data_IF_710896244130
#
_entry.id   IF_710896244130
#
_cell.length_a   1.000
_cell.length_b   1.000
_cell.length_c   1.000
_cell.angle_alpha   90.00
_cell.angle_beta   90.00
_cell.angle_gamma   90.00
#
_symmetry.space_group_name_H-M   'P 1'
#
loop_
_entity.id
_entity.type
_entity.pdbx_description
1 polymer ?
#
# COMPACT_ATOMS: atom_id res chain seq x y z
N UNK A 1 -0.67 17.46 -53.33
CA UNK A 1 -0.13 18.20 -52.03
C UNK A 1 -0.77 17.86 -50.77
N UNK A 2 -2.04 17.84 -51.02
CA UNK A 2 -2.95 17.11 -50.02
C UNK A 2 -2.82 16.33 -48.91
N UNK A 3 -1.90 14.90 -49.80
CA UNK A 3 -1.90 13.53 -49.33
C UNK A 3 -0.60 13.85 -48.45
N UNK A 4 0.23 14.67 -48.78
CA UNK A 4 1.47 14.91 -48.47
C UNK A 4 1.82 15.62 -46.61
N UNK A 5 0.45 16.74 -46.95
CA UNK A 5 0.08 17.40 -45.79
C UNK A 5 -0.77 16.17 -44.73
N UNK A 6 -1.68 15.72 -45.26
CA UNK A 6 -2.48 14.54 -44.28
C UNK A 6 -1.46 13.27 -43.81
N UNK A 7 -0.81 12.83 -44.46
CA UNK A 7 0.36 12.07 -44.32
C UNK A 7 1.22 12.49 -42.80
N UNK A 8 1.91 13.52 -42.89
CA UNK A 8 2.20 14.32 -41.99
C UNK A 8 1.86 14.96 -40.95
N UNK A 9 0.37 15.36 -40.67
CA UNK A 9 -0.35 15.66 -39.61
C UNK A 9 -0.74 13.92 -38.96
N UNK A 10 -1.27 13.07 -40.03
CA UNK A 10 -1.45 11.77 -39.42
C UNK A 10 -0.20 11.20 -38.37
N UNK A 11 1.26 11.58 -39.56
CA UNK A 11 2.50 10.67 -38.25
C UNK A 11 2.85 12.06 -36.76
N UNK A 12 2.49 12.89 -36.96
CA UNK A 12 2.11 13.68 -35.61
C UNK A 12 1.35 13.71 -35.00
N UNK A 13 0.11 13.32 -35.16
CA UNK A 13 -1.03 12.21 -34.57
C UNK A 13 0.13 11.31 -33.76
N UNK A 14 0.27 10.24 -34.31
CA UNK A 14 0.75 8.96 -34.38
C UNK A 14 1.89 9.24 -33.11
N UNK A 15 2.60 10.29 -33.38
CA UNK A 15 4.10 10.63 -32.64
C UNK A 15 3.36 11.55 -31.16
N UNK A 16 2.30 11.94 -31.50
CA UNK A 16 2.23 12.51 -30.01
C UNK A 16 1.14 11.43 -29.26
N UNK A 17 0.52 10.71 -29.77
CA UNK A 17 -0.18 9.89 -28.90
C UNK A 17 0.83 8.36 -28.47
N UNK A 18 1.79 8.17 -29.43
CA UNK A 18 2.72 7.05 -28.71
C UNK A 18 4.13 7.91 -28.25
N UNK A 19 4.07 9.15 -27.99
CA UNK A 19 5.25 9.30 -27.26
C UNK A 19 4.64 9.10 -26.06
N UNK A 20 4.87 8.46 -25.12
CA UNK A 20 4.49 8.12 -23.91
C UNK A 20 4.60 9.75 -23.19
N UNK A 21 3.42 10.14 -22.27
CA UNK A 21 3.81 11.24 -21.33
C UNK A 21 4.95 10.25 -20.12
N UNK A 22 6.12 10.61 -20.40
CA UNK A 22 7.19 10.12 -19.21
C UNK A 22 6.59 9.88 -17.88
N UNK A 23 5.38 10.89 -17.80
CA UNK A 23 4.49 10.44 -17.02
C UNK A 23 4.30 9.37 -17.01
N UNK A 24 4.46 7.81 -17.02
CA UNK A 24 4.26 7.12 -16.10
C UNK A 24 4.39 7.70 -14.77
N UNK A 25 3.77 8.11 -14.14
CA UNK A 25 3.40 8.21 -12.87
C UNK A 25 3.95 7.35 -11.92
N UNK A 26 5.45 7.87 -11.52
CA UNK A 26 6.12 6.74 -10.89
C UNK A 26 4.79 5.99 -9.92
N UNK A 27 4.56 4.75 -10.07
CA UNK A 27 4.09 3.77 -9.12
C UNK A 27 5.59 3.61 -8.74
N UNK A 28 5.77 4.78 -7.74
CA UNK A 28 6.76 4.99 -7.00
C UNK A 28 6.59 3.43 -6.10
N UNK A 29 7.00 2.85 -6.60
CA UNK A 29 7.08 1.20 -6.12
C UNK A 29 6.32 1.51 -4.05
N UNK A 30 5.28 1.11 -4.28
CA UNK A 30 4.84 1.73 -2.31
C UNK A 30 6.45 1.37 -1.58
N UNK A 31 6.91 2.15 -1.30
CA UNK A 31 7.95 1.94 -0.40
C UNK A 31 7.73 1.27 0.06
N UNK A 32 8.87 -0.13 0.54
CA UNK A 32 8.06 -1.05 1.16
C UNK A 32 7.92 -0.99 2.80
N UNK A 33 8.66 0.39 3.50
CA UNK A 33 8.38 1.02 4.17
C UNK A 33 6.50 1.63 4.10
N UNK A 34 5.96 2.53 3.35
CA UNK A 34 5.02 2.48 3.18
C UNK A 34 3.91 1.58 3.27
N UNK A 35 3.97 0.68 2.53
CA UNK A 35 3.07 -0.74 2.73
C UNK A 35 3.42 -1.14 4.48
N UNK A 36 4.01 -1.32 4.92
CA UNK A 36 4.40 -1.54 6.41
C UNK A 36 3.70 -1.14 6.78
N UNK A 37 4.05 0.66 7.12
CA UNK A 37 2.77 1.31 7.33
C UNK A 37 1.39 1.54 7.52
N UNK A 38 0.89 0.79 6.36
CA UNK A 38 -0.15 0.35 5.79
C UNK A 38 -0.71 -0.70 6.95
N UNK A 39 -0.22 -2.06 6.84
CA UNK A 39 -0.18 -3.13 7.57
C UNK A 39 -0.17 -2.88 8.81
N UNK A 40 0.38 -1.97 9.46
CA UNK A 40 0.45 -1.53 11.06
C UNK A 40 -0.65 -1.18 11.81
N UNK A 41 -1.47 0.10 10.52
CA UNK A 41 -2.80 0.80 10.76
C UNK A 41 -3.72 -0.30 10.60
N UNK A 42 -3.82 -1.25 9.94
CA UNK A 42 -4.77 -2.22 9.59
C UNK A 42 -4.97 -3.49 11.41
N UNK A 43 -3.78 -3.69 11.51
CA UNK A 43 -3.19 -4.25 12.55
C UNK A 43 -4.03 -3.62 14.06
N UNK A 44 -3.70 -2.23 14.61
CA UNK A 44 -4.33 -1.77 14.98
C UNK A 44 -5.73 -1.66 15.35
N UNK A 45 -6.33 -1.39 14.00
CA UNK A 45 -7.26 -0.94 14.18
C UNK A 45 -8.06 -2.54 14.52
N UNK A 46 -7.44 -3.45 13.86
CA UNK A 46 -8.23 -4.93 14.21
C UNK A 46 -7.73 -5.21 15.69
N UNK A 47 -7.32 -4.61 16.39
CA UNK A 47 -7.05 -4.93 17.77
C UNK A 47 -7.75 -4.09 18.54
N UNK A 48 -8.15 -3.08 18.26
CA UNK A 48 -9.39 -2.11 18.52
C UNK A 48 -10.63 -2.63 18.63
N UNK A 49 -11.07 -2.92 17.37
CA UNK A 49 -12.31 -3.69 17.35
C UNK A 49 -12.32 -5.04 18.30
N UNK A 50 -11.35 -5.39 18.25
CA UNK A 50 -11.19 -7.09 18.61
C UNK A 50 -11.71 -6.82 20.01
N UNK A 51 -10.78 -5.73 20.72
CA UNK A 51 -10.92 -5.17 21.98
C UNK A 51 -12.62 -4.45 22.46
N UNK A 52 -12.87 -3.70 21.38
CA UNK A 52 -14.29 -3.58 21.55
C UNK A 52 -15.62 -4.80 21.19
N UNK A 53 -15.28 -5.75 20.56
CA UNK A 53 -16.61 -6.99 20.38
C UNK A 53 -16.08 -7.92 21.61
N UNK A 54 -15.18 -8.39 22.20
CA UNK A 54 -14.72 -8.71 23.34
C UNK A 54 -15.61 -8.39 24.63
N UNK A 55 -15.71 -6.83 24.77
CA UNK A 55 -16.16 -5.89 25.74
C UNK A 55 -17.29 -5.87 25.41
N UNK A 56 -18.62 -5.97 24.02
CA UNK A 56 -19.43 -6.19 23.33
C UNK A 56 -20.19 -7.84 24.10
N UNK A 57 -18.86 -8.52 24.78
CA UNK A 57 -19.69 -9.98 24.71
C UNK A 57 -19.53 -11.00 23.88
N UNK A 58 -18.98 -10.94 22.50
CA UNK A 58 -19.23 -11.37 21.45
C UNK A 58 -18.25 -12.68 21.55
N UNK A 59 -16.99 -12.42 22.06
CA UNK A 59 -16.25 -13.43 22.65
C UNK A 59 -15.98 -14.57 23.86
N UNK A 60 -15.65 -15.47 23.87
CA UNK A 60 -15.20 -15.88 24.96
C UNK A 60 -13.26 -15.39 25.31
N UNK A 61 -13.25 -15.37 26.75
CA UNK A 61 -12.11 -15.18 27.02
C UNK A 61 -10.64 -15.60 26.26
N UNK A 62 -11.01 -16.87 26.37
CA UNK A 62 -9.80 -17.68 25.63
C UNK A 62 -9.68 -17.48 24.43
N UNK A 63 -11.17 -17.25 23.73
CA UNK A 63 -10.78 -17.06 22.26
C UNK A 63 -10.25 -15.53 21.95
N UNK A 64 -10.41 -14.72 22.88
CA UNK A 64 -9.50 -13.15 22.91
C UNK A 64 -8.63 -13.15 23.16
N UNK A 65 -7.60 -13.80 24.06
CA UNK A 65 -6.43 -13.79 24.59
C UNK A 65 -6.10 -14.11 23.32
N UNK A 66 -6.12 -15.25 22.61
CA UNK A 66 -5.65 -16.29 21.56
C UNK A 66 -5.64 -15.68 20.11
N UNK A 67 -6.67 -14.35 20.15
CA UNK A 67 -6.77 -13.48 19.00
C UNK A 67 -5.85 -12.26 19.20
N UNK A 68 -5.65 -11.52 20.58
CA UNK A 68 -4.88 -10.75 20.96
C UNK A 68 -3.64 -11.32 20.60
N UNK A 69 -3.12 -12.25 21.16
CA UNK A 69 -1.48 -12.65 21.44
C UNK A 69 -1.13 -12.65 19.97
N UNK A 70 -2.21 -13.24 18.82
CA UNK A 70 -1.83 -13.19 17.47
C UNK A 70 -1.45 -12.07 16.67
N UNK A 71 -2.39 -11.00 17.08
CA UNK A 71 -2.31 -9.64 16.33
C UNK A 71 -1.29 -8.93 17.13
N UNK A 72 -1.09 -9.29 18.30
CA UNK A 72 -0.04 -8.25 18.79
C UNK A 72 1.52 -8.91 18.52
N UNK A 73 1.65 -9.77 18.36
CA UNK A 73 2.75 -10.70 17.45
C UNK A 73 3.24 -10.02 16.19
N UNK A 74 1.84 -10.39 15.82
CA UNK A 74 2.03 -9.64 14.30
C UNK A 74 2.22 -7.87 14.00
N UNK A 75 1.93 -7.15 15.18
CA UNK A 75 2.08 -6.01 14.88
C UNK A 75 3.84 -5.78 15.83
N UNK A 76 4.27 -6.68 16.56
CA UNK A 76 5.51 -6.17 17.00
C UNK A 76 6.06 -6.63 15.50
N UNK A 77 6.15 -7.51 15.09
CA UNK A 77 7.15 -7.98 13.66
C UNK A 77 7.40 -6.92 12.86
N UNK A 78 5.85 -6.40 12.32
CA UNK A 78 5.76 -4.96 11.10
C UNK A 78 6.43 -3.63 11.95
N UNK A 79 6.19 -3.67 13.27
CA UNK A 79 6.91 -2.27 13.54
C UNK A 79 8.24 -2.71 13.59
N UNK A 80 8.50 -3.87 13.99
CA UNK A 80 10.52 -4.02 14.12
C UNK A 80 11.11 -3.73 12.48
N UNK A 81 10.03 -4.28 11.38
CA UNK A 81 10.38 -3.98 10.22
C UNK A 81 10.25 -2.78 9.87
N UNK A 82 10.16 -2.03 10.22
CA UNK A 82 9.59 -0.85 9.54
C UNK A 82 11.16 -0.20 10.66
N UNK A 83 11.26 -0.01 11.93
CA UNK A 83 11.97 0.55 12.47
C UNK A 83 14.07 -0.03 12.09
N UNK A 84 13.67 -1.27 11.25
CA UNK A 84 14.89 -1.93 10.92
C UNK A 84 15.01 -1.06 9.29
N UNK A 85 14.19 -0.77 8.38
CA UNK A 85 14.07 -0.12 7.37
C UNK A 85 14.02 1.52 7.51
N UNK A 86 13.80 1.99 8.28
CA UNK A 86 13.93 3.56 8.76
C UNK A 86 15.52 4.06 9.47
N UNK A 87 15.82 2.64 10.20
CA UNK A 87 17.31 3.12 10.36
C UNK A 87 18.48 2.41 9.57
N UNK A 88 18.26 2.02 8.27
CA UNK A 88 19.29 1.75 7.34
C UNK A 88 18.81 3.27 6.49
N UNK A 89 20.41 4.16 7.23
CA UNK A 89 20.46 5.07 6.05
C UNK A 89 20.84 4.99 4.50
N UNK A 90 19.99 5.58 3.70
CA UNK A 90 20.04 5.52 1.89
C UNK A 90 20.90 5.73 1.71
#
# INVERSE_FOLDING_TARGET
MTIVACSLMLIGILIYVFYPERHVESQTQKTRLEYLRERKEVLYDNLRDLNFEYRAGKYVEEDYAAQQGILETEAAEVVAEIDLLEAQPR
#
